data_IF_263184196647
#
_entry.id   IF_263184196647
#
_cell.length_a   1.000
_cell.length_b   1.000
_cell.length_c   1.000
_cell.angle_alpha   90.00
_cell.angle_beta   90.00
_cell.angle_gamma   90.00
#
_symmetry.space_group_name_H-M   'P 1'
#
loop_
_entity.id
_entity.type
_entity.pdbx_description
1 polymer ?
#
# COMPACT_ATOMS: atom_id res chain seq x y z
N UNK A 1 36.63 16.43 8.37
CA UNK A 1 35.98 15.60 6.59
C UNK A 1 35.48 16.93 6.19
N UNK A 2 36.26 17.23 5.35
CA UNK A 2 36.24 18.88 4.21
C UNK A 2 36.01 18.14 3.20
N UNK A 3 35.29 18.53 2.38
CA UNK A 3 34.99 18.05 0.89
C UNK A 3 36.19 19.33 0.37
N UNK A 4 36.12 19.26 -0.82
CA UNK A 4 37.07 19.97 -1.49
C UNK A 4 36.36 20.76 -2.69
N UNK A 5 36.76 21.86 -2.91
CA UNK A 5 35.98 22.20 -4.37
C UNK A 5 36.20 21.99 -5.51
N UNK A 6 37.88 20.73 -5.52
CA UNK A 6 37.97 20.40 -6.81
C UNK A 6 37.16 18.65 -6.84
N UNK A 7 36.92 18.32 -5.45
CA UNK A 7 36.33 17.02 -5.63
C UNK A 7 34.57 17.24 -6.30
N UNK A 8 33.89 18.24 -6.08
CA UNK A 8 33.05 18.26 -6.99
C UNK A 8 32.63 18.41 -8.12
N UNK A 9 33.77 19.22 -8.79
CA UNK A 9 33.82 19.29 -10.47
C UNK A 9 34.89 17.71 -11.24
N UNK A 10 35.09 16.80 -10.49
CA UNK A 10 35.07 15.56 -10.92
C UNK A 10 34.26 14.36 -10.26
N UNK A 11 32.75 14.83 -10.17
CA UNK A 11 31.67 14.01 -9.65
C UNK A 11 32.50 12.64 -9.23
N UNK A 12 33.18 12.69 -7.67
CA UNK A 12 33.67 12.07 -6.97
C UNK A 12 33.03 11.93 -5.72
N UNK A 13 31.70 12.02 -5.71
CA UNK A 13 30.62 12.07 -4.84
C UNK A 13 30.45 10.36 -4.15
N UNK A 14 31.04 10.03 -3.39
CA UNK A 14 31.09 8.69 -3.29
C UNK A 14 30.02 8.00 -2.47
N UNK A 15 28.56 8.11 -2.72
CA UNK A 15 27.31 7.81 -2.57
C UNK A 15 28.19 6.02 -2.05
N UNK A 16 28.37 6.14 -0.69
CA UNK A 16 28.60 4.80 0.04
C UNK A 16 27.03 4.04 0.03
N UNK A 17 27.21 2.65 -0.64
CA UNK A 17 25.89 2.31 -0.85
C UNK A 17 25.32 1.57 0.60
N UNK A 18 24.40 2.13 1.04
CA UNK A 18 23.70 1.38 2.48
C UNK A 18 23.25 0.00 1.72
N UNK A 19 23.92 -0.74 2.46
CA UNK A 19 24.07 -2.42 2.59
C UNK A 19 22.79 -2.63 2.49
N UNK A 20 21.97 -2.66 1.94
CA UNK A 20 20.56 -3.41 1.96
C UNK A 20 20.63 -5.03 2.89
N UNK A 21 19.95 -4.61 4.17
CA UNK A 21 20.21 -5.94 4.95
C UNK A 21 18.74 -6.25 4.21
N UNK A 22 18.81 -7.79 4.27
CA UNK A 22 17.57 -8.78 3.06
C UNK A 22 17.23 -8.77 4.61
N UNK A 23 15.39 -8.83 5.02
CA UNK A 23 15.06 -9.21 5.97
C UNK A 23 14.77 -10.62 6.21
N UNK A 24 15.43 -10.87 7.29
CA UNK A 24 15.15 -12.26 8.32
C UNK A 24 13.65 -12.39 8.90
N UNK A 25 13.31 -14.00 8.12
CA UNK A 25 12.14 -14.72 8.65
C UNK A 25 11.12 -14.00 8.11
N UNK A 26 10.44 -14.77 6.77
CA UNK A 26 9.65 -14.51 5.63
C UNK A 26 8.15 -13.91 6.59
N UNK A 27 8.24 -12.58 6.97
CA UNK A 27 7.31 -11.94 7.95
C UNK A 27 5.91 -12.37 6.81
N UNK A 28 5.11 -12.54 8.03
CA UNK A 28 3.32 -13.18 7.90
C UNK A 28 3.10 -12.39 6.62
N UNK A 29 2.49 -12.78 5.67
CA UNK A 29 2.47 -11.32 4.50
C UNK A 29 1.18 -10.80 5.39
N UNK A 30 0.95 -10.36 5.38
CA UNK A 30 0.02 -9.10 5.62
C UNK A 30 -0.94 -8.81 3.97
N UNK A 31 -2.61 -8.71 4.34
CA UNK A 31 -3.13 -8.94 3.30
C UNK A 31 -4.01 -7.77 4.15
N UNK A 32 -4.57 -6.70 3.10
CA UNK A 32 -5.38 -6.34 3.80
C UNK A 32 -7.44 -6.97 3.38
N UNK A 33 -8.11 -6.51 4.27
CA UNK A 33 -9.36 -7.34 4.39
C UNK A 33 -10.01 -5.98 4.19
N UNK A 34 -11.46 -5.86 3.35
CA UNK A 34 -12.58 -4.90 3.62
C UNK A 34 -14.14 -5.64 4.43
N UNK A 35 -14.29 -4.79 5.28
CA UNK A 35 -15.22 -5.17 6.15
C UNK A 35 -16.54 -4.96 5.35
N UNK A 36 -18.06 -5.32 6.09
CA UNK A 36 -19.26 -5.40 5.84
C UNK A 36 -19.75 -3.83 5.60
N UNK A 37 -19.00 -3.08 6.79
CA UNK A 37 -19.42 -1.40 6.80
C UNK A 37 -18.76 -0.80 5.68
N UNK A 38 -18.49 -1.28 4.47
CA UNK A 38 -17.63 -0.29 3.86
C UNK A 38 -18.98 0.22 2.87
N UNK A 39 -18.88 1.82 3.18
CA UNK A 39 -19.38 2.57 2.10
C UNK A 39 -19.74 2.51 0.50
N UNK A 40 -19.15 1.49 -0.06
CA UNK A 40 -19.29 1.97 -1.53
C UNK A 40 -20.20 0.37 -1.64
N UNK A 41 -20.32 -0.38 -0.43
CA UNK A 41 -21.96 -1.10 -0.42
C UNK A 41 -22.90 -0.74 -0.72
N UNK A 42 -23.45 0.20 -0.07
CA UNK A 42 -24.47 0.62 0.31
C UNK A 42 -24.70 2.27 -0.86
N UNK A 43 -24.19 2.39 -1.79
CA UNK A 43 -24.28 3.17 -2.91
C UNK A 43 -23.54 5.05 -2.82
N UNK A 44 -22.69 4.73 -1.75
CA UNK A 44 -21.77 5.97 -1.72
C UNK A 44 -20.88 5.45 -2.41
N UNK A 45 -19.65 6.26 -3.47
CA UNK A 45 -19.10 6.16 -4.05
C UNK A 45 -17.87 6.74 -3.21
N UNK A 46 -17.18 5.99 -2.09
CA UNK A 46 -16.01 6.35 -1.20
C UNK A 46 -14.53 6.23 -1.65
N UNK A 47 -14.39 4.97 -2.43
CA UNK A 47 -13.01 4.46 -3.02
C UNK A 47 -11.52 5.32 -2.44
N UNK A 48 -11.34 5.77 -0.74
CA UNK A 48 -10.69 6.54 -0.76
C UNK A 48 -9.05 4.93 -0.60
N UNK A 49 -10.19 4.10 -0.44
CA UNK A 49 -8.93 2.92 0.35
C UNK A 49 -8.34 2.46 -1.58
N UNK A 50 -8.93 2.45 -2.38
CA UNK A 50 -7.96 2.33 -3.64
C UNK A 50 -7.55 3.38 -4.49
N UNK A 51 -8.05 4.43 -4.34
CA UNK A 51 -7.40 6.05 -4.68
C UNK A 51 -5.87 6.09 -3.93
N UNK A 52 -5.84 5.52 -2.46
CA UNK A 52 -4.41 5.40 -2.03
C UNK A 52 -3.42 4.00 -1.72
N UNK A 53 -4.05 3.28 -2.36
CA UNK A 53 -3.58 2.03 -2.96
C UNK A 53 -2.33 2.18 -4.48
N UNK A 54 -1.32 2.57 -4.04
CA UNK A 54 -0.26 2.77 -4.80
C UNK A 54 0.02 1.94 -5.90
N UNK A 55 0.05 0.62 -5.06
CA UNK A 55 -0.04 -0.77 -6.03
C UNK A 55 -0.95 -1.01 -6.84
N UNK A 56 -2.24 -0.63 -7.00
CA UNK A 56 -3.47 -0.58 -7.24
C UNK A 56 -4.02 -1.94 -7.28
N UNK A 57 -3.66 -2.21 -5.90
CA UNK A 57 -4.61 -3.91 -5.44
C UNK A 57 -5.48 -4.15 -5.24
N UNK A 58 -6.18 -2.83 -5.20
CA UNK A 58 -7.69 -2.37 -4.54
C UNK A 58 -8.69 -1.86 -6.06
N UNK A 59 -9.76 -2.80 -6.60
CA UNK A 59 -10.84 -2.55 -7.33
C UNK A 59 -11.70 -2.21 -7.12
N UNK A 60 -12.69 -1.86 -7.88
CA UNK A 60 -14.10 -1.24 -7.87
C UNK A 60 -14.93 -1.78 -8.91
N UNK A 61 -15.70 -3.37 -8.48
CA UNK A 61 -16.26 -3.65 -9.29
C UNK A 61 -17.68 -3.39 -9.53
N UNK A 62 -18.43 -2.34 -10.40
CA UNK A 62 -19.84 -1.92 -10.27
C UNK A 62 -20.35 -3.20 -9.95
N UNK A 63 -21.26 -2.92 -8.81
CA UNK A 63 -23.05 -3.47 -8.70
C UNK A 63 -24.27 -2.75 -9.09
N UNK A 64 -24.44 -1.79 -9.58
CA UNK A 64 -25.35 -1.23 -9.87
C UNK A 64 -26.03 -0.06 -8.63
N UNK A 65 -27.12 0.87 -9.09
CA UNK A 65 -27.64 1.43 -7.88
C UNK A 65 -26.77 2.49 -7.40
N UNK A 66 -24.97 2.26 -7.88
CA UNK A 66 -24.52 2.90 -7.36
C UNK A 66 -23.57 2.29 -6.41
N UNK A 67 -23.78 1.05 -6.55
CA UNK A 67 -22.75 0.37 -5.23
C UNK A 67 -21.90 -0.46 -6.17
N UNK A 68 -20.54 -0.65 -5.32
CA UNK A 68 -19.19 -1.12 -5.81
C UNK A 68 -18.78 -2.02 -5.18
N UNK A 69 -18.58 -3.50 -5.33
CA UNK A 69 -17.79 -4.42 -4.98
C UNK A 69 -16.18 -4.01 -5.22
N UNK A 70 -15.98 -4.06 -3.41
CA UNK A 70 -14.06 -3.49 -3.71
C UNK A 70 -13.69 -5.07 -3.71
N UNK A 71 -12.62 -5.07 -4.20
CA UNK A 71 -11.58 -6.03 -4.81
C UNK A 71 -10.55 -6.01 -4.49
N UNK A 72 -9.69 -7.09 -3.93
CA UNK A 72 -8.48 -6.89 -3.64
C UNK A 72 -7.48 -8.05 -4.16
N UNK A 73 -7.01 -7.54 -4.98
CA UNK A 73 -6.36 -8.38 -6.37
C UNK A 73 -5.58 -9.25 -5.76
N UNK A 74 -5.20 -10.62 -5.90
CA UNK A 74 -4.20 -11.91 -5.57
C UNK A 74 -3.05 -11.19 -5.71
N UNK A 75 -1.81 -11.08 -4.75
CA UNK A 75 -0.92 -10.92 -5.12
C UNK A 75 -0.33 -9.60 -5.51
N UNK A 76 -1.34 -8.33 -5.15
CA UNK A 76 -1.10 -7.15 -5.71
C UNK A 76 -0.88 -6.65 -3.97
N UNK A 77 -1.62 -7.16 -2.90
CA UNK A 77 -1.37 -6.06 -1.82
C UNK A 77 0.03 -6.73 -1.31
N UNK A 78 0.79 -5.55 -0.27
CA UNK A 78 1.99 -5.46 -0.12
C UNK A 78 1.87 -5.29 1.52
N UNK A 79 0.69 -5.31 2.27
CA UNK A 79 0.60 -4.90 3.62
C UNK A 79 0.67 -3.86 4.14
N UNK A 80 0.94 -2.87 2.87
CA UNK A 80 1.52 -1.43 3.39
C UNK A 80 0.62 -0.65 4.76
N UNK A 81 -1.21 -1.25 4.17
CA UNK A 81 -1.39 -0.37 5.71
C UNK A 81 -2.43 0.67 5.36
N UNK A 82 -1.81 1.56 3.94
CA UNK A 82 -1.95 3.01 3.86
C UNK A 82 -3.88 3.06 3.65
N UNK A 83 -4.23 2.17 2.79
CA UNK A 83 -5.91 2.05 2.30
C UNK A 83 -6.41 1.66 4.36
N UNK A 84 -6.38 1.36 5.00
CA UNK A 84 -6.59 1.35 6.30
C UNK A 84 -6.28 1.88 7.30
N UNK A 85 -5.58 3.31 7.13
CA UNK A 85 -5.37 4.61 7.74
C UNK A 85 -6.13 5.69 7.24
N UNK A 86 -6.59 5.28 5.87
CA UNK A 86 -7.40 6.36 5.11
C UNK A 86 -9.18 6.10 4.91
N UNK A 87 -9.10 4.82 5.63
CA UNK A 87 -10.80 4.71 5.73
C UNK A 87 -11.20 5.41 6.76
N UNK A 88 -12.53 6.13 6.32
CA UNK A 88 -13.02 6.93 6.83
C UNK A 88 -14.34 6.78 8.43
N UNK A 89 -14.32 4.84 7.44
CA UNK A 89 -15.71 4.14 8.77
C UNK A 89 -14.47 2.98 9.02
N UNK A 90 -13.70 2.71 9.11
CA UNK A 90 -12.57 1.94 9.80
C UNK A 90 -13.08 0.33 9.07
N UNK A 91 -14.01 0.08 7.60
CA UNK A 91 -14.08 -1.01 7.11
C UNK A 91 -12.59 -1.53 6.77
N UNK A 92 -11.53 -1.17 6.70
CA UNK A 92 -10.66 -1.90 6.08
C UNK A 92 -9.99 -2.25 7.43
N UNK A 93 -8.91 -3.28 7.15
CA UNK A 93 -8.21 -4.05 8.33
C UNK A 93 -6.99 -4.44 7.79
N UNK A 94 -5.97 -4.75 8.36
CA UNK A 94 -5.01 -5.77 7.80
C UNK A 94 -4.54 -6.89 8.75
N UNK A 95 -4.78 -8.41 8.06
CA UNK A 95 -4.89 -9.37 8.72
C UNK A 95 -3.54 -10.20 8.01
N UNK A 96 -3.17 -11.05 9.06
CA UNK A 96 -2.08 -12.22 8.54
C UNK A 96 -2.71 -13.04 7.82
N UNK A 97 -1.93 -13.57 6.30
CA UNK A 97 -2.17 -14.61 5.71
C UNK A 97 -1.29 -15.58 5.28
N UNK A 98 -1.78 -16.58 6.12
CA UNK A 98 -1.17 -17.52 5.71
C UNK A 98 -1.21 -18.45 4.15
N UNK A 99 0.29 -18.60 3.93
CA UNK A 99 0.68 -19.41 2.69
C UNK A 99 -0.09 -20.91 2.55
#
# INVERSE_FOLDING_TARGET
>A
MAISRADLFRGRFRSEPTALQAPSAAPQALEARIGAGCLSYTGTDCRMCGDHCDHGAIRFRPLGRGRWLPIIEEGGCTGCGDCATVCPVKAVTMEAVSA
#
